data_IF_505243108908
#
_entry.id   IF_505243108908
#
_cell.length_a   1.000
_cell.length_b   1.000
_cell.length_c   1.000
_cell.angle_alpha   90.00
_cell.angle_beta   90.00
_cell.angle_gamma   90.00
#
_symmetry.space_group_name_H-M   'P 1'
#
loop_
_entity.id
_entity.type
_entity.pdbx_description
1 polymer ?
#
# COMPACT_ATOMS: atom_id res chain seq x y z
N UNK A 1 -16.59 12.82 16.14
CA UNK A 1 -15.20 12.70 15.48
C UNK A 1 -15.08 12.92 13.78
N UNK A 2 -14.29 13.90 13.56
CA UNK A 2 -14.01 14.02 12.08
C UNK A 2 -14.45 13.09 10.90
N UNK A 3 -15.13 12.96 9.99
CA UNK A 3 -14.98 11.69 8.87
C UNK A 3 -13.45 11.50 8.12
N UNK A 4 -12.36 12.11 8.39
CA UNK A 4 -11.70 12.32 7.65
C UNK A 4 -10.60 11.26 8.90
N UNK A 5 -10.75 11.81 10.06
CA UNK A 5 -9.48 10.75 11.25
C UNK A 5 -10.20 9.35 11.28
N UNK A 6 -11.68 9.32 11.47
CA UNK A 6 -12.33 7.70 11.20
C UNK A 6 -11.56 7.04 10.40
N UNK A 7 -11.65 7.31 8.90
CA UNK A 7 -10.80 6.93 7.75
C UNK A 7 -9.50 6.54 8.04
N UNK A 8 -8.84 7.46 8.44
CA UNK A 8 -7.37 7.91 8.93
C UNK A 8 -7.37 6.34 10.13
N UNK A 9 -8.35 6.74 10.84
CA UNK A 9 -8.26 5.62 12.06
C UNK A 9 -7.88 3.81 11.13
N UNK A 10 -9.28 3.72 10.37
CA UNK A 10 -9.32 2.80 9.83
C UNK A 10 -8.39 2.36 9.06
N UNK A 11 -7.24 3.08 8.81
CA UNK A 11 -5.98 3.12 7.52
C UNK A 11 -5.06 2.26 8.31
N UNK A 12 -4.73 2.96 9.37
CA UNK A 12 -3.89 2.19 10.76
C UNK A 12 -4.20 1.09 11.10
N UNK A 13 -5.60 0.91 11.46
CA UNK A 13 -5.96 -0.75 12.11
C UNK A 13 -5.43 -1.36 10.31
N UNK A 14 -6.16 -1.39 9.56
CA UNK A 14 -6.27 -2.26 8.35
C UNK A 14 -4.65 -2.43 8.68
N UNK A 15 -3.52 -1.60 8.46
CA UNK A 15 -2.21 -1.63 8.22
C UNK A 15 -1.61 -2.44 9.75
N UNK A 16 -2.00 -2.42 10.94
CA UNK A 16 -1.81 -3.03 11.97
C UNK A 16 -2.23 -4.92 12.02
N UNK A 17 -3.48 -4.43 11.56
CA UNK A 17 -4.10 -5.79 10.92
C UNK A 17 -3.20 -6.55 9.79
N UNK A 18 -2.75 -6.22 9.20
CA UNK A 18 -1.66 -6.92 7.96
C UNK A 18 -0.52 -7.02 8.68
N UNK A 19 0.18 -6.70 9.32
CA UNK A 19 1.63 -7.05 9.64
C UNK A 19 1.14 -7.98 10.92
N UNK A 20 0.41 -8.39 11.50
CA UNK A 20 -0.32 -8.58 12.67
C UNK A 20 -0.58 -10.15 11.57
N UNK A 21 -1.01 -9.99 10.76
CA UNK A 21 -1.54 -10.87 9.87
C UNK A 21 -0.67 -11.94 9.26
N UNK A 22 0.70 -11.66 9.20
CA UNK A 22 2.21 -12.73 8.51
C UNK A 22 2.13 -13.71 9.87
N UNK A 23 1.80 -12.87 10.80
CA UNK A 23 1.70 -13.55 12.21
C UNK A 23 0.69 -14.86 12.31
N UNK A 24 -0.35 -14.50 12.96
CA UNK A 24 -1.83 -14.93 12.78
C UNK A 24 -1.81 -16.10 11.54
N UNK A 25 -1.49 -15.80 10.40
CA UNK A 25 -1.83 -16.66 9.14
C UNK A 25 -0.94 -17.62 8.96
N UNK A 26 0.21 -17.59 9.89
CA UNK A 26 1.53 -18.18 9.51
C UNK A 26 1.17 -19.96 9.25
N UNK A 27 0.28 -20.25 10.11
CA UNK A 27 0.01 -21.78 9.51
C UNK A 27 -0.87 -21.88 8.35
N UNK A 28 -1.33 -21.09 7.70
CA UNK A 28 -2.18 -20.70 6.31
C UNK A 28 -1.09 -21.15 5.31
N UNK A 29 -1.29 -21.87 4.43
CA UNK A 29 -0.98 -22.04 2.45
C UNK A 29 0.01 -20.67 2.17
N UNK A 30 1.38 -20.40 1.69
CA UNK A 30 1.58 -19.18 1.95
C UNK A 30 0.62 -18.19 0.57
N UNK A 31 0.51 -18.65 -0.52
CA UNK A 31 -0.84 -17.86 -1.78
C UNK A 31 -1.50 -17.34 -0.68
N UNK A 32 -2.05 -18.42 0.20
CA UNK A 32 -3.41 -17.62 0.82
C UNK A 32 -3.37 -16.78 2.01
N UNK A 33 -2.20 -16.36 2.49
CA UNK A 33 -1.42 -15.55 3.34
C UNK A 33 -0.80 -14.70 2.53
N UNK A 34 -0.57 -14.51 1.52
CA UNK A 34 -0.36 -13.45 0.85
C UNK A 34 -1.20 -12.73 0.54
N UNK A 35 -2.16 -13.15 -0.04
CA UNK A 35 -3.34 -12.69 -0.65
C UNK A 35 -4.13 -12.16 0.53
N UNK A 36 -4.44 -12.82 1.98
CA UNK A 36 -4.90 -12.32 2.95
C UNK A 36 -4.43 -10.84 3.48
N UNK A 37 -3.39 -10.95 3.78
CA UNK A 37 -2.42 -9.90 3.81
C UNK A 37 -2.12 -8.30 2.92
N UNK A 38 -1.69 -9.08 1.92
CA UNK A 38 -2.16 -7.73 0.61
C UNK A 38 -3.86 -7.23 0.52
N UNK A 39 -4.85 -7.90 0.49
CA UNK A 39 -6.04 -7.38 0.59
C UNK A 39 -6.08 -6.34 2.36
N UNK A 40 -5.45 -6.79 3.02
CA UNK A 40 -5.41 -5.69 4.32
C UNK A 40 -4.83 -4.73 4.13
N UNK A 41 -3.54 -4.68 3.25
CA UNK A 41 -2.77 -3.56 2.69
C UNK A 41 -3.25 -2.50 1.76
N UNK A 42 -3.90 -3.32 0.60
CA UNK A 42 -5.13 -2.83 -0.04
C UNK A 42 -6.25 -2.03 0.68
N UNK A 43 -6.87 -2.32 1.67
CA UNK A 43 -7.97 -1.95 2.23
C UNK A 43 -7.64 -0.68 3.23
N UNK A 44 -5.99 -0.87 3.82
CA UNK A 44 -5.59 0.49 4.31
C UNK A 44 -5.46 1.53 3.78
N UNK A 45 -5.11 1.12 2.39
CA UNK A 45 -4.43 2.23 1.43
C UNK A 45 -5.80 3.19 1.28
N UNK A 46 -6.45 2.30 0.48
CA UNK A 46 -8.07 2.88 0.13
C UNK A 46 -9.06 3.69 1.12
N UNK A 47 -8.78 3.55 2.38
CA UNK A 47 -8.93 4.46 3.75
C UNK A 47 -8.45 5.29 3.92
N UNK A 48 -6.65 5.47 3.89
CA UNK A 48 -6.21 6.36 3.91
C UNK A 48 -6.28 7.26 2.41
N UNK A 49 -6.31 6.84 1.11
CA UNK A 49 -6.86 7.70 0.31
C UNK A 49 -8.72 8.41 0.53
N UNK A 50 -9.24 8.18 1.05
CA UNK A 50 -10.84 8.49 1.53
C UNK A 50 -10.42 9.73 2.67
N UNK A 51 -9.35 9.35 3.62
CA UNK A 51 -9.00 10.23 4.41
C UNK A 51 -8.23 11.75 3.91
N UNK A 52 -7.60 11.01 3.08
CA UNK A 52 -7.07 12.17 1.97
C UNK A 52 -7.99 12.83 1.53
N UNK A 53 -8.87 12.58 0.48
CA UNK A 53 -9.99 12.87 0.05
C UNK A 53 -11.05 14.09 0.86
N UNK A 54 -11.02 13.72 1.99
CA UNK A 54 -12.04 14.51 2.76
C UNK A 54 -11.29 15.66 3.28
N UNK A 55 -9.88 15.30 3.83
CA UNK A 55 -8.79 16.29 4.48
C UNK A 55 -8.75 17.60 3.29
N UNK A 56 -8.56 17.52 2.21
CA UNK A 56 -8.16 18.02 1.36
C UNK A 56 -9.47 18.67 0.45
N UNK A 57 -10.80 18.44 0.90
CA UNK A 57 -11.68 18.72 0.10
C UNK A 57 -11.87 18.38 -0.80
N UNK A 58 -11.24 17.01 -1.28
CA UNK A 58 -11.23 16.69 -2.87
C UNK A 58 -13.11 15.78 -2.81
N UNK A 59 -13.21 15.70 -4.19
CA UNK A 59 -14.45 14.69 -4.49
C UNK A 59 -14.09 13.68 -4.01
N UNK A 60 -14.93 12.78 -3.11
CA UNK A 60 -14.99 11.71 -3.00
C UNK A 60 -15.25 10.53 -4.50
N UNK A 61 -14.37 9.94 -4.42
CA UNK A 61 -14.46 8.93 -6.04
C UNK A 61 -14.53 7.41 -5.13
N UNK A 62 -15.24 7.19 -4.51
CA UNK A 62 -15.06 5.91 -3.81
C UNK A 62 -15.62 4.55 -4.48
N UNK A 63 -16.25 4.89 -4.81
CA UNK A 63 -16.43 3.98 -6.39
C UNK A 63 -15.09 3.98 -7.35
N UNK A 64 -14.90 4.91 -7.65
CA UNK A 64 -13.20 5.05 -8.64
C UNK A 64 -12.33 4.01 -8.10
N UNK A 65 -11.96 4.57 -6.57
CA UNK A 65 -11.17 4.01 -5.21
C UNK A 65 -11.27 2.61 -5.32
N UNK A 66 -12.46 2.08 -5.15
CA UNK A 66 -12.95 0.45 -4.75
C UNK A 66 -12.87 -0.24 -6.44
N UNK A 67 -13.30 0.50 -7.25
CA UNK A 67 -12.84 -0.60 -8.67
C UNK A 67 -11.00 -0.48 -9.11
N UNK A 68 -10.70 0.66 -8.54
CA UNK A 68 -8.95 0.78 -8.83
C UNK A 68 -8.37 -0.71 -8.01
N UNK A 69 -9.01 -0.85 -6.04
CA UNK A 69 -8.58 -1.91 -5.35
C UNK A 69 -8.91 -3.12 -6.15
N UNK A 70 -10.24 -3.11 -6.32
CA UNK A 70 -10.70 -4.67 -7.53
C UNK A 70 -9.41 -4.91 -7.95
N UNK A 71 -9.16 -4.06 -9.51
CA UNK A 71 -8.46 -4.56 -10.34
C UNK A 71 -6.74 -4.76 -9.87
N UNK A 72 -6.44 -3.81 -8.54
CA UNK A 72 -4.95 -4.20 -8.38
C UNK A 72 -4.87 -5.41 -7.79
N UNK A 73 -6.15 -5.74 -6.90
CA UNK A 73 -6.08 -6.70 -5.69
C UNK A 73 -6.24 -8.13 -6.94
N UNK A 74 -6.81 -8.02 -8.23
CA UNK A 74 -6.82 -9.09 -8.73
C UNK A 74 -5.54 -9.14 -9.75
N UNK A 75 -4.89 -7.96 -10.00
CA UNK A 75 -3.11 -8.41 -10.36
C UNK A 75 -2.36 -8.81 -9.50
N UNK A 76 -2.78 -8.54 -8.78
CA UNK A 76 -1.93 -9.20 -7.44
C UNK A 76 -2.01 -10.70 -7.43
N UNK A 77 -3.75 -11.02 -7.15
CA UNK A 77 -4.00 -12.52 -7.61
C UNK A 77 -3.26 -13.68 -8.68
N UNK A 78 -3.19 -12.70 -9.67
CA UNK A 78 -2.43 -13.23 -10.76
C UNK A 78 -0.70 -13.54 -11.04
N UNK A 79 -0.02 -12.40 -9.98
CA UNK A 79 1.02 -12.91 -9.83
C UNK A 79 1.46 -13.71 -8.79
N UNK A 80 0.31 -14.11 -8.27
CA UNK A 80 0.61 -14.99 -6.93
C UNK A 80 0.61 -16.41 -7.36
N UNK A 81 -1.14 -16.28 -7.54
CA UNK A 81 -2.00 -18.38 -8.44
C UNK A 81 -1.21 -18.44 -9.55
N UNK A 82 -1.13 -17.44 -10.57
CA UNK A 82 -1.06 -17.93 -12.11
C UNK A 82 0.43 -17.91 -12.17
N UNK A 83 1.55 -16.55 -12.21
CA UNK A 83 2.51 -16.44 -12.49
C UNK A 83 3.84 -16.64 -11.71
N UNK A 84 3.22 -17.31 -10.32
CA UNK A 84 4.30 -17.50 -8.85
C UNK A 84 5.85 -16.57 -9.06
N UNK A 85 4.97 -15.94 -9.11
CA UNK A 85 6.71 -14.42 -8.93
C UNK A 85 6.04 -13.36 -8.23
N UNK A 86 7.04 -13.73 -6.76
CA UNK A 86 7.08 -12.60 -5.64
C UNK A 86 7.27 -11.04 -6.05
N UNK A 87 8.27 -11.21 -7.51
CA UNK A 87 8.77 -9.28 -7.85
C UNK A 87 7.20 -9.13 -8.58
N UNK A 88 6.72 -9.53 -9.21
CA UNK A 88 5.09 -9.05 -10.22
C UNK A 88 3.89 -8.98 -8.71
N UNK A 89 4.36 -9.74 -7.80
CA UNK A 89 3.27 -9.10 -6.46
C UNK A 89 3.64 -7.87 -5.54
N UNK A 90 4.93 -8.05 -5.33
CA UNK A 90 5.87 -7.08 -4.76
C UNK A 90 5.56 -5.72 -5.45
N UNK A 91 5.75 -5.90 -6.97
CA UNK A 91 5.48 -4.61 -7.60
C UNK A 91 3.87 -4.08 -7.64
N UNK A 92 3.43 -4.94 -8.27
CA UNK A 92 1.34 -4.54 -7.92
C UNK A 92 1.03 -4.42 -6.78
N UNK A 93 1.71 -5.03 -5.26
CA UNK A 93 1.25 -4.07 -4.33
C UNK A 93 1.59 -2.70 -4.13
N UNK A 94 2.95 -2.67 -4.08
CA UNK A 94 3.44 -1.17 -3.96
C UNK A 94 2.78 -0.20 -4.95
N UNK A 95 2.76 -0.71 -6.55
CA UNK A 95 2.67 0.13 -7.03
C UNK A 95 0.54 0.63 -6.75
N UNK A 96 0.31 -0.12 -6.77
CA UNK A 96 -1.37 0.03 -5.70
C UNK A 96 -1.22 0.85 -4.98
N UNK A 97 -1.03 0.79 -3.89
CA UNK A 97 -0.58 1.46 -2.18
C UNK A 97 0.02 2.88 -2.80
N UNK A 98 1.30 3.15 -3.47
CA UNK A 98 1.56 4.43 -3.92
C UNK A 98 0.41 4.98 -4.85
N UNK A 99 -0.26 4.37 -5.60
CA UNK A 99 -1.53 5.25 -6.88
C UNK A 99 -2.57 5.72 -5.60
N UNK A 100 -2.91 4.88 -4.74
CA UNK A 100 -4.04 4.79 -3.73
C UNK A 100 -3.90 5.97 -3.34
N UNK A 101 -2.69 6.60 -2.95
CA UNK A 101 -2.32 7.64 -1.71
C UNK A 101 -2.15 8.92 -2.46
N UNK A 102 -1.70 8.87 -4.10
CA UNK A 102 -1.55 9.61 -4.66
C UNK A 102 -2.86 10.11 -5.67
N UNK A 103 -3.79 9.51 -5.45
CA UNK A 103 -4.82 9.98 -6.69
C UNK A 103 -5.58 11.27 -5.99
N UNK A 104 -6.00 10.95 -4.29
CA UNK A 104 -6.70 12.83 -3.60
C UNK A 104 -6.17 13.66 -4.01
N UNK A 105 -4.89 13.62 -4.07
CA UNK A 105 -3.83 14.80 -4.39
C UNK A 105 -4.34 14.90 -5.96
N UNK A 106 -4.07 14.18 -6.74
CA UNK A 106 -4.92 14.34 -8.14
C UNK A 106 -5.57 15.92 -8.38
N UNK A 107 -6.59 15.99 -7.77
CA UNK A 107 -7.66 17.33 -7.72
C UNK A 107 -6.89 18.19 -7.17
N UNK A 108 -5.78 18.76 -6.46
CA UNK A 108 -5.31 19.78 -5.97
C UNK A 108 -5.08 20.13 -6.81
N UNK A 109 -5.25 21.37 -7.41
CA UNK A 109 -4.89 22.86 -8.62
C UNK A 109 -3.80 23.84 -7.80
N UNK A 110 -3.63 23.55 -6.62
CA UNK A 110 -2.76 24.49 -5.72
C UNK A 110 -2.01 23.82 -4.23
N UNK A 111 -0.68 24.03 -4.39
CA UNK A 111 -0.52 23.27 -3.05
C UNK A 111 -1.22 24.17 -1.73
N UNK A 112 -1.93 23.49 -0.83
CA UNK A 112 -2.59 24.09 0.23
C UNK A 112 -1.63 25.17 1.17
N UNK A 113 -2.74 26.27 1.57
CA UNK A 113 -1.78 27.29 1.80
C UNK A 113 -1.16 27.42 3.32
N UNK A 114 -1.76 25.98 4.36
CA UNK A 114 -0.93 25.93 5.56
C UNK A 114 0.00 25.12 5.35
N UNK A 115 0.66 25.41 6.48
CA UNK A 115 2.73 24.82 5.90
C UNK A 115 2.58 23.22 6.63
N UNK A 116 1.58 23.33 7.69
CA UNK A 116 1.29 21.53 8.49
C UNK A 116 0.68 20.63 7.03
N UNK A 117 -0.17 21.40 6.03
CA UNK A 117 -0.73 21.12 4.89
C UNK A 117 0.18 20.13 3.85
N UNK A 118 1.45 21.52 3.63
CA UNK A 118 2.02 20.86 2.60
C UNK A 118 3.25 20.12 2.97
N UNK A 119 3.45 20.20 4.25
CA UNK A 119 4.34 18.76 5.06
C UNK A 119 3.98 17.32 5.02
N UNK A 120 2.52 17.55 5.06
CA UNK A 120 1.73 16.53 5.00
C UNK A 120 1.72 16.08 3.45
N UNK A 121 1.26 16.95 2.45
CA UNK A 121 1.63 16.28 1.72
C UNK A 121 2.42 15.84 0.85
N UNK A 122 3.66 16.36 1.18
CA UNK A 122 5.33 16.09 1.26
C UNK A 122 5.29 14.83 1.43
N UNK A 123 4.76 14.31 2.50
CA UNK A 123 5.27 13.03 3.47
C UNK A 123 4.54 11.93 2.56
N UNK A 124 2.72 12.65 2.09
CA UNK A 124 3.16 11.34 1.29
C UNK A 124 3.04 10.76 -0.25
N UNK A 125 3.49 11.72 -0.78
CA UNK A 125 4.62 11.87 -1.70
C UNK A 125 5.35 11.13 -1.61
N UNK A 126 6.97 11.16 -0.21
CA UNK A 126 7.90 10.87 -0.21
C UNK A 126 7.40 9.29 0.08
N UNK A 127 6.30 9.36 0.61
CA UNK A 127 6.09 7.30 1.03
C UNK A 127 5.75 6.86 0.06
N UNK A 128 4.85 7.82 -1.25
CA UNK A 128 4.79 6.91 -2.58
C UNK A 128 5.94 6.53 -3.36
N UNK A 129 6.91 7.65 -3.32
CA UNK A 129 8.11 6.84 -4.29
C UNK A 129 8.99 6.31 -3.74
N UNK A 130 9.04 6.18 -2.10
CA UNK A 130 9.59 5.09 -1.26
C UNK A 130 9.07 3.50 -1.78
N UNK A 131 7.92 3.34 -1.65
CA UNK A 131 7.09 2.39 -2.49
C UNK A 131 7.46 2.23 -3.85
N UNK A 132 7.50 2.81 -4.95
CA UNK A 132 8.07 3.03 -6.13
C UNK A 132 9.56 2.56 -6.29
N UNK A 133 10.21 3.21 -5.95
CA UNK A 133 11.71 2.88 -5.79
C UNK A 133 11.91 1.55 -4.92
N UNK A 134 11.61 1.52 -4.28
CA UNK A 134 11.90 0.13 -3.20
C UNK A 134 11.48 -1.27 -4.41
N UNK A 135 10.38 -1.41 -4.53
CA UNK A 135 9.91 -2.51 -5.29
C UNK A 135 10.48 -2.63 -6.95
N UNK A 136 10.75 -1.24 -7.35
CA UNK A 136 12.08 -1.03 -8.60
C UNK A 136 13.34 -1.52 -8.20
N UNK A 137 13.73 -1.04 -7.21
CA UNK A 137 15.15 -1.55 -7.00
C UNK A 137 15.07 -3.48 -6.88
N UNK A 138 14.10 -3.54 -5.57
CA UNK A 138 14.05 -5.42 -6.05
C UNK A 138 13.79 -6.12 -7.05
N UNK A 139 12.91 -5.60 -7.95
CA UNK A 139 12.54 -6.41 -9.28
C UNK A 139 13.85 -6.04 -10.33
N UNK A 140 14.76 -5.31 -9.81
CA UNK A 140 15.78 -5.07 -10.94
C UNK A 140 16.94 -6.09 -10.12
N UNK A 141 17.11 -5.97 -8.43
CA UNK A 141 18.28 -6.64 -8.20
C UNK A 141 18.32 -8.26 -7.72
N UNK A 142 17.02 -8.49 -7.34
CA UNK A 142 16.46 -9.49 -6.68
C UNK A 142 16.81 -10.68 -7.85
N UNK A 143 17.33 -12.25 -7.45
CA UNK A 143 17.50 -13.05 -8.47
C UNK A 143 16.14 -13.13 -8.99
N UNK A 144 15.80 -14.24 -9.67
CA UNK A 144 14.52 -14.79 -10.32
C UNK A 144 13.82 -15.84 -8.92
N UNK A 145 14.93 -16.47 -8.49
CA UNK A 145 14.99 -17.63 -7.78
C UNK A 145 14.28 -17.18 -6.37
N UNK A 146 14.37 -15.82 -6.09
CA UNK A 146 14.07 -15.67 -4.60
C UNK A 146 12.74 -16.05 -4.12
N UNK A 147 12.64 -16.49 -3.60
CA UNK A 147 11.27 -17.52 -2.64
C UNK A 147 11.04 -16.45 -1.01
N UNK A 148 9.72 -16.15 -0.53
CA UNK A 148 8.86 -15.21 -0.23
C UNK A 148 9.96 -15.27 1.71
N UNK A 149 10.14 -16.74 2.17
CA UNK A 149 10.78 -16.98 2.99
C UNK A 149 12.38 -16.27 2.91
N UNK A 150 13.20 -16.43 1.79
CA UNK A 150 14.21 -15.72 1.87
C UNK A 150 14.28 -14.28 1.73
N UNK A 151 13.29 -13.67 0.92
CA UNK A 151 12.90 -12.23 1.30
C UNK A 151 12.09 -11.44 2.31
N UNK A 152 11.75 -12.40 3.14
CA UNK A 152 11.31 -12.21 4.53
C UNK A 152 12.34 -11.68 5.43
N UNK A 153 13.63 -12.59 5.59
CA UNK A 153 14.78 -12.84 5.96
C UNK A 153 16.19 -11.63 5.28
N UNK A 154 15.52 -10.72 4.18
CA UNK A 154 16.46 -9.93 3.70
C UNK A 154 16.00 -8.32 4.09
N UNK A 155 17.22 -7.59 3.93
CA UNK A 155 17.57 -6.48 4.14
C UNK A 155 16.68 -5.76 3.14
N UNK A 156 15.92 -5.93 2.63
CA UNK A 156 14.69 -5.27 1.56
C UNK A 156 13.58 -5.33 2.65
N UNK A 157 13.53 -6.54 3.29
CA UNK A 157 12.15 -6.65 3.89
C UNK A 157 11.55 -6.08 5.11
N UNK A 158 13.24 -5.90 5.56
CA UNK A 158 13.57 -5.10 6.80
C UNK A 158 13.36 -3.58 6.81
N UNK A 159 13.77 -2.97 5.71
CA UNK A 159 14.02 -1.63 5.18
C UNK A 159 12.12 -1.02 5.11
N UNK A 160 11.59 -2.22 4.37
CA UNK A 160 10.63 -2.11 3.69
C UNK A 160 9.64 -2.13 5.44
N UNK A 161 10.31 -2.52 6.46
CA UNK A 161 9.18 -2.68 7.82
C UNK A 161 9.63 -1.12 8.49
N UNK A 162 10.52 -0.67 8.46
CA UNK A 162 10.82 0.41 8.96
C UNK A 162 10.32 1.63 8.32
N UNK A 163 10.24 1.50 7.24
CA UNK A 163 10.18 2.56 6.37
C UNK A 163 8.23 2.32 5.95
N UNK A 164 7.54 1.43 5.92
CA UNK A 164 6.31 1.53 6.29
C UNK A 164 5.96 2.06 8.16
N UNK A 165 6.41 1.63 9.00
CA UNK A 165 6.14 2.15 10.25
C UNK A 165 6.27 3.62 10.41
N UNK A 166 6.67 4.63 9.83
CA UNK A 166 7.55 6.00 9.80
C UNK A 166 6.19 6.80 8.87
#
# INVERSE_FOLDING_TARGET
GSPSALWLGGGFLGHAAAFTGELVFASFPDALRTLAVDALFIASYFSFAQALAIHFRQPRQIVGHAVFCVVAYAAIAYAILVADSLRLELLSVDVACALLILLPLRGMRRLPARTTDRVFVVIVVLTALDFMLRSLVFALTASPEVGFADYMTSGYAFAAQISGAL
#
